data_IF_745777368278
#
_entry.id   IF_745777368278
#
_cell.length_a   1.000
_cell.length_b   1.000
_cell.length_c   1.000
_cell.angle_alpha   90.00
_cell.angle_beta   90.00
_cell.angle_gamma   90.00
#
_symmetry.space_group_name_H-M   'P 1'
#
loop_
_entity.id
_entity.type
_entity.pdbx_description
1 polymer ?
#
# COMPACT_ATOMS: atom_id res chain seq x y z
N UNK A 1 21.48 -6.35 -8.40
CA UNK A 1 19.82 -5.89 -6.97
C UNK A 1 19.33 -4.59 -7.93
N UNK A 2 18.67 -4.21 -8.42
CA UNK A 2 17.83 -2.98 -8.60
C UNK A 2 18.07 -2.48 -6.98
N UNK A 3 18.52 -0.73 -6.95
CA UNK A 3 17.91 -0.27 -5.87
C UNK A 3 16.69 1.13 -5.66
N UNK A 4 15.76 -0.05 -6.80
CA UNK A 4 14.14 0.94 -7.15
C UNK A 4 13.47 1.12 -5.95
N UNK A 5 13.89 0.20 -4.67
CA UNK A 5 13.02 -0.66 -3.67
C UNK A 5 13.98 -0.01 -2.12
N UNK A 6 15.19 0.60 -2.30
CA UNK A 6 15.49 1.09 -1.49
C UNK A 6 15.22 1.68 -0.52
N UNK A 7 15.42 2.09 0.93
CA UNK A 7 15.11 3.64 1.62
C UNK A 7 13.90 3.43 1.74
N UNK A 8 12.52 2.81 1.93
CA UNK A 8 11.06 3.02 2.15
C UNK A 8 11.34 3.41 3.63
N UNK A 9 11.28 5.00 3.52
CA UNK A 9 10.86 5.57 4.93
C UNK A 9 9.80 5.72 5.64
N UNK A 10 8.96 5.42 4.62
CA UNK A 10 7.14 5.64 5.26
C UNK A 10 7.04 4.05 5.86
N UNK A 11 7.93 2.92 5.36
CA UNK A 11 7.23 1.28 5.49
C UNK A 11 8.41 0.83 6.85
N UNK A 12 7.21 0.48 7.95
CA UNK A 12 7.99 -0.55 9.10
C UNK A 12 8.90 -0.70 8.70
N UNK A 13 9.53 -1.35 9.46
CA UNK A 13 10.97 -2.22 9.62
C UNK A 13 10.42 -3.54 10.25
N UNK A 14 9.64 -4.06 9.99
CA UNK A 14 9.08 -5.46 9.60
C UNK A 14 9.06 -6.65 8.85
N UNK A 15 9.18 -7.85 8.91
CA UNK A 15 9.21 -8.81 7.75
C UNK A 15 7.15 -8.97 7.28
N UNK A 16 7.67 -8.84 5.83
CA UNK A 16 6.46 -8.53 4.86
C UNK A 16 5.64 -9.70 5.38
N UNK A 17 5.59 -11.02 5.90
CA UNK A 17 5.05 -11.84 5.99
C UNK A 17 4.30 -11.60 7.21
N UNK A 18 4.89 -10.95 8.50
CA UNK A 18 4.06 -10.87 9.60
C UNK A 18 2.60 -9.66 9.36
N UNK A 19 3.29 -8.60 8.12
CA UNK A 19 2.33 -6.88 8.30
C UNK A 19 1.11 -8.36 7.27
N UNK A 20 1.23 -8.92 5.98
CA UNK A 20 0.45 -10.11 5.76
C UNK A 20 -0.70 -10.81 6.68
N UNK A 21 0.35 -11.38 7.37
CA UNK A 21 -0.69 -12.33 8.56
C UNK A 21 -1.60 -11.53 8.95
N UNK A 22 -1.11 -9.80 9.60
CA UNK A 22 -1.88 -9.27 11.00
C UNK A 22 -3.01 -8.49 9.77
N UNK A 23 -3.09 -8.63 8.73
CA UNK A 23 -4.01 -8.47 7.67
C UNK A 23 -4.65 -9.29 7.39
N UNK A 24 -4.47 -10.23 7.65
CA UNK A 24 -5.32 -11.77 6.93
C UNK A 24 -5.23 -11.97 5.25
N UNK A 25 -3.95 -11.49 4.38
CA UNK A 25 -3.71 -11.32 3.13
C UNK A 25 -2.52 -12.08 3.01
N UNK A 26 -2.60 -12.61 1.56
CA UNK A 26 -1.95 -13.66 1.38
C UNK A 26 -1.26 -13.08 -0.08
N UNK A 27 0.00 -13.73 -0.81
CA UNK A 27 0.65 -13.48 -1.67
C UNK A 27 0.50 -14.71 -2.57
N UNK A 28 -0.19 -14.80 -4.10
CA UNK A 28 -0.40 -15.93 -4.94
C UNK A 28 1.34 -15.94 -5.61
N UNK A 29 1.77 -15.27 -5.89
CA UNK A 29 3.32 -15.67 -6.04
C UNK A 29 4.03 -16.72 -4.79
N UNK A 30 4.51 -17.35 -5.22
CA UNK A 30 5.67 -17.94 -4.51
C UNK A 30 7.07 -17.47 -4.30
N UNK A 31 7.44 -17.31 -3.09
CA UNK A 31 8.83 -16.45 -2.90
C UNK A 31 9.90 -17.24 -2.54
N UNK A 32 11.29 -16.75 -3.28
CA UNK A 32 11.90 -17.83 -2.44
C UNK A 32 12.62 -17.50 -1.60
N UNK A 33 12.13 -15.65 -1.07
CA UNK A 33 12.84 -14.83 0.02
C UNK A 33 12.43 -15.41 1.50
N UNK A 34 13.18 -16.01 2.44
CA UNK A 34 12.26 -16.37 3.76
C UNK A 34 11.28 -15.15 4.68
N UNK A 35 10.25 -15.83 5.28
CA UNK A 35 9.57 -15.61 6.16
C UNK A 35 10.54 -14.12 7.02
N UNK A 36 11.27 -14.28 7.20
CA UNK A 36 11.96 -12.98 7.76
C UNK A 36 12.02 -12.27 7.20
N UNK A 37 12.18 -12.00 5.42
CA UNK A 37 12.47 -11.44 4.94
C UNK A 37 11.41 -9.59 4.75
N UNK A 38 12.49 -8.69 4.69
CA UNK A 38 11.72 -7.26 4.32
C UNK A 38 11.25 -6.98 3.72
N UNK A 39 10.27 -5.77 3.74
CA UNK A 39 8.99 -5.45 2.68
C UNK A 39 10.13 -5.07 1.21
N UNK A 40 11.31 -4.43 1.39
CA UNK A 40 12.03 -4.12 0.36
C UNK A 40 12.33 -5.46 -0.74
N UNK A 41 13.06 -6.36 0.31
CA UNK A 41 13.26 -7.61 -0.44
C UNK A 41 12.12 -8.31 -1.10
N UNK A 42 11.33 -8.67 -0.36
CA UNK A 42 9.65 -8.77 -1.26
C UNK A 42 9.17 -8.52 -2.17
N UNK A 43 9.08 -6.78 -2.59
CA UNK A 43 9.20 -5.76 -3.21
C UNK A 43 9.91 -6.13 -4.70
N UNK A 44 11.20 -6.43 -4.37
CA UNK A 44 12.23 -6.56 -5.50
C UNK A 44 12.26 -7.65 -5.72
N UNK A 45 11.69 -8.56 -5.25
CA UNK A 45 11.50 -10.30 -6.16
C UNK A 45 9.96 -10.09 -6.98
N UNK A 46 9.24 -9.70 -6.15
CA UNK A 46 7.62 -9.69 -6.81
C UNK A 46 7.89 -9.41 -8.24
N UNK A 47 8.59 -8.05 -8.20
CA UNK A 47 9.09 -6.92 -9.40
C UNK A 47 9.55 -7.75 -10.18
N UNK A 48 11.17 -8.61 -9.87
CA UNK A 48 11.72 -9.62 -11.15
C UNK A 48 10.69 -11.01 -11.37
N UNK A 49 9.27 -10.88 -11.08
CA UNK A 49 8.55 -11.50 -11.31
C UNK A 49 7.67 -11.41 -12.26
N UNK A 50 7.72 -10.16 -12.02
CA UNK A 50 5.83 -9.06 -12.97
C UNK A 50 4.62 -9.73 -11.99
N UNK A 51 5.01 -10.11 -10.59
CA UNK A 51 4.13 -10.02 -9.83
C UNK A 51 3.10 -9.05 -9.50
N UNK A 52 2.84 -7.94 -10.24
CA UNK A 52 2.26 -6.09 -10.06
C UNK A 52 1.29 -6.76 -8.70
N UNK A 53 0.04 -7.53 -9.10
CA UNK A 53 -1.01 -7.62 -8.14
C UNK A 53 -0.56 -7.84 -6.79
N UNK A 54 0.50 -8.78 -6.79
CA UNK A 54 0.97 -8.93 -5.08
C UNK A 54 1.67 -7.96 -4.71
N UNK A 55 2.60 -7.24 -5.58
CA UNK A 55 3.10 -5.82 -5.09
C UNK A 55 1.98 -4.60 -4.83
N UNK A 56 0.91 -4.85 -5.22
CA UNK A 56 0.23 -3.73 -4.98
C UNK A 56 -0.82 -4.27 -3.32
N UNK A 57 -1.03 -5.93 -3.10
CA UNK A 57 -1.30 -5.96 -2.04
C UNK A 57 -0.27 -6.26 -1.35
N UNK A 58 0.60 -6.01 -1.04
CA UNK A 58 2.04 -6.20 0.29
C UNK A 58 2.06 -4.62 0.07
N UNK A 59 1.88 -3.44 -0.21
CA UNK A 59 1.87 -2.41 -0.32
C UNK A 59 0.59 -1.78 0.07
N UNK A 60 -0.41 -2.50 0.20
CA UNK A 60 -1.98 -2.38 0.52
C UNK A 60 -1.89 -2.64 2.30
N UNK A 61 -0.81 -3.20 2.41
CA UNK A 61 -0.74 -3.86 4.12
C UNK A 61 0.50 -3.05 4.71
N UNK A 62 1.49 -2.61 4.13
CA UNK A 62 2.98 -2.07 4.19
C UNK A 62 2.89 -0.77 4.65
N UNK A 63 1.80 -0.15 3.81
CA UNK A 63 1.97 1.73 3.76
C UNK A 63 0.77 2.03 5.64
N UNK A 64 1.50 2.76 6.55
CA UNK A 64 1.10 3.59 6.72
C UNK A 64 -0.70 3.95 6.80
N UNK A 65 -1.40 3.94 7.95
CA UNK A 65 -2.93 3.76 7.47
C UNK A 65 -3.33 5.45 6.90
N UNK A 66 -2.67 6.40 7.45
CA UNK A 66 -2.90 7.74 6.16
C UNK A 66 -2.05 7.41 4.85
N UNK A 67 -1.21 6.87 4.45
CA UNK A 67 -0.75 6.72 3.30
C UNK A 67 -1.52 5.83 2.46
N UNK A 68 -2.27 4.67 2.75
CA UNK A 68 -3.05 3.70 2.15
C UNK A 68 -4.46 4.35 1.89
N UNK A 69 -4.59 5.49 2.85
CA UNK A 69 -5.86 6.16 2.77
C UNK A 69 -6.17 6.90 1.45
N UNK A 70 -5.15 7.52 1.24
CA UNK A 70 -4.13 8.67 0.23
C UNK A 70 -4.35 8.27 -0.80
N UNK A 71 -3.75 7.23 -0.81
CA UNK A 71 -3.76 6.28 -1.95
C UNK A 71 -4.71 5.65 -3.07
N UNK A 72 -5.76 5.36 -1.96
CA UNK A 72 -6.87 4.96 -2.59
C UNK A 72 -7.71 6.48 -2.98
N UNK A 73 -7.61 7.24 -2.23
CA UNK A 73 -7.99 8.31 -2.96
C UNK A 73 -7.61 9.15 -4.37
N UNK A 74 -6.32 9.09 -4.32
CA UNK A 74 -5.61 9.21 -5.79
C UNK A 74 -6.31 8.21 -6.53
N UNK A 75 -6.14 6.48 -6.69
CA UNK A 75 -7.11 5.72 -7.64
C UNK A 75 -8.55 6.19 -7.93
N UNK A 76 -9.11 6.31 -6.08
CA UNK A 76 -10.51 7.04 -6.63
C UNK A 76 -10.98 8.04 -7.67
N UNK A 77 -10.22 8.92 -7.39
CA UNK A 77 -10.00 10.26 -8.36
C UNK A 77 -9.70 9.52 -9.77
N UNK A 78 -8.45 9.25 -9.98
CA UNK A 78 -9.00 8.45 -11.53
C UNK A 78 -10.14 7.89 -12.09
N UNK A 79 -10.87 7.49 -11.54
CA UNK A 79 -11.88 6.74 -11.94
C UNK A 79 -13.20 7.88 -11.94
N UNK A 80 -13.33 8.64 -11.37
CA UNK A 80 -14.12 9.84 -12.08
C UNK A 80 -14.33 10.37 -12.82
N UNK A 81 -14.96 10.77 -13.83
CA UNK A 81 -15.39 11.60 -15.12
C UNK A 81 -14.88 13.18 -14.77
N UNK A 82 -14.13 13.41 -15.74
CA UNK A 82 -13.75 14.91 -15.74
C UNK A 82 -15.12 15.56 -15.47
N UNK A 83 -14.91 17.04 -14.43
CA UNK A 83 -16.13 17.56 -13.95
C UNK A 83 -17.37 17.02 -13.23
N UNK A 84 -17.13 15.51 -12.39
CA UNK A 84 -17.82 14.97 -11.72
C UNK A 84 -18.11 15.74 -10.26
N UNK A 85 -19.25 15.51 -9.58
CA UNK A 85 -18.80 15.93 -8.16
C UNK A 85 -18.33 14.45 -7.35
N UNK A 86 -17.83 15.48 -6.17
CA UNK A 86 -17.00 14.54 -5.48
C UNK A 86 -17.46 13.46 -4.71
N UNK A 87 -17.89 12.15 -4.78
CA UNK A 87 -18.54 11.53 -3.78
C UNK A 87 -18.26 12.07 -2.18
N UNK A 88 -19.54 11.69 -1.68
CA UNK A 88 -19.19 12.19 -0.22
C UNK A 88 -18.66 11.47 0.82
N UNK A 89 -17.96 10.12 0.26
CA UNK A 89 -17.27 9.10 1.37
C UNK A 89 -15.11 10.02 0.62
N UNK A 90 -15.68 9.70 -0.53
CA UNK A 90 -14.30 10.15 -1.02
C UNK A 90 -13.85 11.79 -0.78
N UNK A 91 -14.94 12.80 -0.34
CA UNK A 91 -14.38 13.73 0.56
C UNK A 91 -14.21 14.15 1.99
N UNK A 92 -14.65 13.25 2.33
CA UNK A 92 -14.63 12.73 3.78
C UNK A 92 -13.13 12.30 4.12
N UNK A 93 -12.72 10.69 3.45
CA UNK A 93 -11.30 10.45 3.43
C UNK A 93 -10.32 11.30 3.05
N UNK A 94 -10.18 11.92 2.08
CA UNK A 94 -9.56 13.17 1.72
C UNK A 94 -9.40 14.45 2.75
N UNK A 95 -10.86 14.32 2.98
CA UNK A 95 -10.27 15.41 4.85
C UNK A 95 -9.19 15.01 5.83
N UNK A 96 -9.49 13.84 5.87
CA UNK A 96 -9.16 13.06 6.95
C UNK A 96 -7.58 13.37 6.49
N UNK A 97 -7.03 12.88 5.49
CA UNK A 97 -5.71 12.50 5.12
C UNK A 97 -4.66 13.72 5.00
N UNK A 98 -5.70 14.96 5.09
CA UNK A 98 -4.96 16.20 4.62
C UNK A 98 -5.08 16.62 6.12
N UNK A 99 -6.00 16.54 7.23
CA UNK A 99 -6.56 16.76 8.50
C UNK A 99 -6.53 15.80 9.53
N UNK A 100 -5.93 15.00 9.33
CA UNK A 100 -6.18 13.51 10.59
C UNK A 100 -6.63 14.13 12.22
N UNK A 101 -7.69 15.04 12.28
CA UNK A 101 -8.51 15.15 13.29
C UNK A 101 -9.31 14.13 13.99
N UNK A 102 -9.82 14.37 15.07
CA UNK A 102 -10.94 13.45 15.63
C UNK A 102 -12.38 13.73 14.70
N UNK A 103 -12.29 15.30 14.28
CA UNK A 103 -13.52 15.54 13.73
C UNK A 103 -13.56 15.38 11.87
N UNK A 104 -12.47 14.81 11.64
CA UNK A 104 -12.18 14.23 10.54
C UNK A 104 -12.10 12.63 10.55
N UNK A 105 -12.03 12.07 11.14
CA UNK A 105 -11.89 10.14 11.43
C UNK A 105 -13.13 9.51 11.34
#
# INVERSE_FOLDING_TARGET
MNERFLNLTKIPKQPAARMLAMANAELETELSAPASASVETVLQELYEKGALIDMLRLLSVALPARERVWWACLAARDTLKSGAKLPPPLAAAEAWVFKPTEENR
#
